data_IF_561559873378
#
_entry.id   IF_561559873378
#
_cell.length_a   1.000
_cell.length_b   1.000
_cell.length_c   1.000
_cell.angle_alpha   90.00
_cell.angle_beta   90.00
_cell.angle_gamma   90.00
#
_symmetry.space_group_name_H-M   'P 1'
#
loop_
_entity.id
_entity.type
_entity.pdbx_description
1 polymer ?
#
# COMPACT_ATOMS: atom_id res chain seq x y z
N UNK A 1 14.62 -7.70 -4.34
CA UNK A 1 13.52 -7.11 -2.98
C UNK A 1 12.53 -7.60 -3.61
N UNK A 2 10.95 -8.00 -2.23
CA UNK A 2 10.27 -8.52 -2.95
C UNK A 2 9.28 -7.47 -2.32
N UNK A 3 8.44 -6.90 -2.78
CA UNK A 3 7.28 -6.49 -2.21
C UNK A 3 5.65 -6.42 -2.33
N UNK A 4 4.83 -6.15 -1.00
CA UNK A 4 3.87 -7.28 -1.02
C UNK A 4 2.34 -6.24 -0.79
N UNK A 5 1.98 -5.62 -1.90
CA UNK A 5 0.50 -4.94 -1.46
C UNK A 5 -1.06 -5.93 -0.58
N UNK A 6 -1.93 -4.99 -0.82
CA UNK A 6 -3.13 -5.05 0.32
C UNK A 6 -2.81 -7.07 -0.12
N UNK A 7 -3.46 -7.76 0.57
CA UNK A 7 -4.02 -8.91 0.36
C UNK A 7 -4.68 -9.65 0.92
N UNK A 8 -5.89 -10.64 0.52
CA UNK A 8 -6.93 -11.40 1.09
C UNK A 8 -6.58 -13.08 1.20
N UNK A 9 -7.25 -14.05 1.47
CA UNK A 9 -7.29 -14.89 0.84
C UNK A 9 -6.94 -15.57 -0.38
N UNK A 10 -8.32 -14.90 -0.78
CA UNK A 10 -8.66 -15.17 -2.26
C UNK A 10 -8.54 -14.14 -3.33
N UNK A 11 -7.84 -12.46 -2.54
CA UNK A 11 -7.55 -12.01 -4.05
C UNK A 11 -6.04 -11.22 -3.42
N UNK A 12 -5.20 -10.56 -4.01
CA UNK A 12 -3.89 -9.67 -3.41
C UNK A 12 -2.82 -9.59 -4.47
N UNK A 13 -1.45 -8.90 -4.25
CA UNK A 13 -0.56 -8.64 -5.03
C UNK A 13 0.71 -8.34 -4.28
N UNK A 14 1.32 -8.75 -5.42
CA UNK A 14 3.10 -8.82 -4.80
C UNK A 14 4.03 -8.55 -5.69
N UNK A 15 5.22 -7.73 -5.74
CA UNK A 15 6.12 -7.44 -7.00
C UNK A 15 7.73 -8.03 -6.34
N UNK A 16 8.02 -8.26 -7.24
CA UNK A 16 9.09 -9.16 -7.57
C UNK A 16 10.57 -8.39 -7.85
N UNK A 17 11.32 -7.63 -7.29
CA UNK A 17 12.42 -6.97 -7.90
C UNK A 17 13.68 -7.65 -7.99
N UNK A 18 14.69 -7.33 -9.24
CA UNK A 18 16.38 -7.50 -8.57
C UNK A 18 16.82 -6.03 -8.50
N UNK A 19 16.17 -4.88 -8.52
CA UNK A 19 16.94 -3.57 -8.83
C UNK A 19 16.99 -2.95 -10.15
N UNK A 20 16.72 -3.69 -11.47
CA UNK A 20 17.02 -3.30 -12.66
C UNK A 20 15.48 -3.72 -13.14
N UNK A 21 14.82 -4.64 -12.59
CA UNK A 21 13.17 -5.17 -13.64
C UNK A 21 12.41 -5.87 -12.45
N UNK A 22 11.08 -5.27 -12.97
CA UNK A 22 9.98 -5.55 -11.48
C UNK A 22 9.01 -6.23 -12.32
N UNK A 23 8.22 -7.40 -11.65
CA UNK A 23 7.48 -7.90 -11.74
C UNK A 23 6.50 -8.21 -11.26
N UNK A 24 5.24 -7.43 -10.59
CA UNK A 24 4.02 -7.11 -10.37
C UNK A 24 3.29 -8.72 -10.91
N UNK A 25 2.59 -9.03 -9.51
CA UNK A 25 1.92 -10.28 -9.87
C UNK A 25 0.56 -9.98 -8.68
N UNK A 26 -0.79 -9.91 -9.52
CA UNK A 26 -1.74 -10.02 -8.51
C UNK A 26 -2.53 -11.13 -9.05
N UNK A 27 -3.21 -11.83 -7.53
CA UNK A 27 -4.43 -12.63 -8.08
C UNK A 27 -5.57 -12.64 -7.44
N UNK A 28 -6.74 -12.98 -8.37
CA UNK A 28 -8.38 -12.69 -7.85
C UNK A 28 -9.09 -13.87 -8.05
N UNK A 29 -10.17 -14.26 -7.39
CA UNK A 29 -11.05 -15.11 -7.48
C UNK A 29 -11.58 -15.56 -9.32
N UNK A 30 -11.64 -16.41 -10.07
CA UNK A 30 -11.34 -17.49 -10.70
C UNK A 30 -12.44 -16.37 -12.16
N UNK A 31 -14.00 -16.23 -11.34
CA UNK A 31 -15.02 -15.91 -12.10
C UNK A 31 -14.54 -14.32 -12.54
N UNK A 32 -13.22 -13.64 -11.92
CA UNK A 32 -12.93 -12.33 -12.73
C UNK A 32 -12.48 -12.72 -13.71
N UNK A 33 -11.54 -13.65 -14.57
CA UNK A 33 -10.79 -13.57 -15.68
C UNK A 33 -10.80 -12.95 -16.39
N UNK A 34 -12.13 -13.30 -17.44
CA UNK A 34 -12.55 -12.92 -18.96
C UNK A 34 -12.83 -11.50 -18.74
N UNK A 35 -13.21 -10.86 -18.00
CA UNK A 35 -13.28 -9.50 -17.46
C UNK A 35 -12.13 -8.78 -17.28
N UNK A 36 -10.76 -9.34 -16.73
CA UNK A 36 -9.66 -8.85 -17.03
C UNK A 36 -8.95 -8.72 -18.56
N UNK A 37 -8.84 -10.24 -18.85
CA UNK A 37 -8.33 -10.15 -20.10
C UNK A 37 -8.96 -9.45 -21.41
N UNK A 38 -10.30 -9.22 -21.13
CA UNK A 38 -11.24 -8.66 -22.01
C UNK A 38 -11.02 -6.86 -22.32
N UNK A 39 -10.63 -6.17 -20.57
CA UNK A 39 -10.22 -5.55 -20.32
C UNK A 39 -8.54 -5.07 -21.34
N UNK A 40 -7.89 -5.83 -20.57
CA UNK A 40 -6.31 -5.38 -21.48
C UNK A 40 -6.47 -6.01 -22.99
N UNK A 41 -7.22 -6.72 -23.79
CA UNK A 41 -7.78 -6.85 -24.96
C UNK A 41 -8.12 -5.02 -25.78
N UNK A 42 -8.68 -4.47 -24.63
CA UNK A 42 -9.13 -2.83 -25.14
C UNK A 42 -7.58 -1.97 -25.46
N UNK A 43 -6.80 -2.35 -25.21
CA UNK A 43 -5.83 -1.49 -25.15
C UNK A 43 -4.40 -1.95 -25.49
N UNK A 44 -4.42 -3.13 -26.04
CA UNK A 44 -3.46 -4.09 -25.85
C UNK A 44 -3.02 -4.20 -27.62
N UNK A 45 -1.87 -4.78 -27.92
CA UNK A 45 -1.44 -5.80 -28.99
C UNK A 45 -2.13 -6.85 -28.96
N UNK A 46 -2.47 -7.32 -30.21
CA UNK A 46 -3.67 -8.35 -30.06
C UNK A 46 -2.93 -9.39 -29.30
N UNK A 47 -3.73 -10.68 -28.43
CA UNK A 47 -3.29 -11.54 -28.07
C UNK A 47 -2.58 -12.50 -28.40
N UNK A 48 -1.95 -13.19 -27.32
CA UNK A 48 -1.06 -14.20 -27.83
C UNK A 48 -1.54 -15.08 -26.96
N UNK A 49 -1.53 -16.52 -27.03
CA UNK A 49 -1.55 -17.39 -26.46
C UNK A 49 -0.60 -18.18 -26.30
N UNK A 50 -0.15 -18.84 -24.63
CA UNK A 50 0.92 -18.72 -24.28
C UNK A 50 0.72 -20.14 -23.06
N UNK A 51 1.56 -20.85 -22.33
CA UNK A 51 1.37 -21.22 -21.15
C UNK A 51 2.24 -20.96 -19.68
N UNK A 52 1.78 -20.65 -18.81
CA UNK A 52 2.29 -20.41 -17.49
C UNK A 52 1.89 -21.84 -16.71
N UNK A 53 3.82 -22.67 -16.61
CA UNK A 53 2.98 -23.65 -15.34
C UNK A 53 2.33 -24.83 -15.73
N UNK A 54 2.36 -25.11 -17.22
CA UNK A 54 1.28 -26.18 -17.56
C UNK A 54 -0.41 -24.99 -18.03
N UNK A 55 -0.66 -24.32 -17.71
CA UNK A 55 -2.02 -23.39 -17.06
C UNK A 55 -2.06 -22.72 -19.02
N UNK A 56 -2.52 -22.64 -19.90
CA UNK A 56 -3.21 -21.65 -20.35
C UNK A 56 -3.32 -20.51 -19.81
N UNK A 57 -2.54 -18.66 -20.89
CA UNK A 57 -2.29 -18.10 -20.59
C UNK A 57 -3.03 -17.10 -21.77
N UNK A 58 -3.26 -16.00 -21.17
CA UNK A 58 -3.23 -15.32 -23.09
C UNK A 58 -2.50 -13.94 -22.42
N UNK A 59 -1.25 -13.58 -23.19
CA UNK A 59 -0.55 -12.46 -23.07
C UNK A 59 -0.61 -11.41 -23.43
N UNK A 60 -0.31 -10.09 -23.68
CA UNK A 60 -0.82 -9.17 -23.98
C UNK A 60 0.99 -8.05 -23.88
N UNK A 61 1.03 -7.14 -24.80
CA UNK A 61 1.93 -6.61 -24.66
C UNK A 61 1.21 -4.91 -25.42
N UNK A 62 1.59 -3.55 -24.11
CA UNK A 62 1.07 -2.86 -24.37
C UNK A 62 1.80 -1.81 -25.43
N UNK A 63 1.48 -1.62 -26.40
CA UNK A 63 2.02 -0.99 -27.90
C UNK A 63 3.06 0.09 -27.46
N UNK A 64 3.92 0.29 -28.45
CA UNK A 64 5.08 0.93 -28.12
C UNK A 64 5.53 1.36 -27.16
N UNK A 65 5.53 0.15 -25.96
CA UNK A 65 6.29 0.15 -24.41
C UNK A 65 7.03 -1.00 -24.50
N UNK A 66 7.69 -1.19 -23.50
CA UNK A 66 8.83 -2.63 -22.92
C UNK A 66 7.58 -3.28 -21.83
N UNK A 67 5.75 -2.52 -22.01
CA UNK A 67 5.43 -3.46 -20.48
C UNK A 67 4.82 -4.78 -21.51
N UNK A 68 5.11 -5.80 -20.56
CA UNK A 68 4.37 -7.56 -20.52
C UNK A 68 3.21 -7.52 -19.92
N UNK A 69 2.16 -8.42 -20.05
CA UNK A 69 0.88 -8.45 -19.55
C UNK A 69 0.78 -10.50 -19.49
N UNK A 70 0.47 -10.97 -18.58
CA UNK A 70 0.03 -12.39 -18.53
C UNK A 70 -1.03 -12.89 -17.92
N UNK A 71 -2.29 -13.31 -18.30
CA UNK A 71 -2.77 -13.77 -18.05
C UNK A 71 -3.63 -15.23 -17.72
N UNK A 72 -3.28 -15.70 -16.46
CA UNK A 72 -3.85 -17.16 -16.32
C UNK A 72 -4.68 -17.60 -15.57
N UNK A 73 -5.24 -19.02 -15.31
CA UNK A 73 -5.99 -19.41 -14.23
C UNK A 73 -5.24 -20.75 -13.68
N UNK A 74 -5.32 -20.87 -12.27
CA UNK A 74 -4.70 -22.10 -11.13
C UNK A 74 -5.98 -22.23 -10.54
N UNK A 75 -6.18 -23.31 -10.82
CA UNK A 75 -7.89 -23.90 -9.81
C UNK A 75 -8.36 -22.49 -9.74
N UNK A 76 -9.10 -22.13 -8.70
CA UNK A 76 -10.29 -21.34 -8.41
C UNK A 76 -9.52 -19.50 -8.17
N UNK A 77 -8.40 -19.56 -8.91
CA UNK A 77 -7.72 -18.17 -8.89
C UNK A 77 -7.20 -17.69 -10.38
N UNK A 78 -7.17 -16.83 -10.59
CA UNK A 78 -6.96 -16.06 -11.76
C UNK A 78 -6.16 -14.95 -11.32
N UNK A 79 -4.90 -15.02 -12.19
CA UNK A 79 -3.42 -14.66 -11.92
C UNK A 79 -3.35 -13.65 -13.09
N UNK A 80 -2.25 -12.25 -12.92
CA UNK A 80 -1.95 -11.58 -13.65
C UNK A 80 -0.51 -10.77 -13.08
N UNK A 81 0.25 -11.75 -14.11
CA UNK A 81 1.46 -10.96 -14.14
C UNK A 81 1.63 -9.93 -15.07
N UNK A 82 2.32 -9.00 -14.56
CA UNK A 82 2.67 -7.41 -15.00
C UNK A 82 4.43 -6.83 -15.25
N UNK A 83 4.97 -6.14 -16.33
CA UNK A 83 6.19 -5.61 -15.61
C UNK A 83 6.73 -5.56 -17.31
N UNK A 84 8.28 -4.32 -16.78
CA UNK A 84 8.63 -3.80 -17.64
C UNK A 84 9.58 -4.58 -18.27
N UNK A 85 10.16 -5.35 -19.46
CA UNK A 85 11.25 -6.29 -19.56
C UNK A 85 12.04 -5.94 -21.44
N UNK A 86 13.35 -5.89 -21.56
CA UNK A 86 13.96 -5.40 -22.67
C UNK A 86 13.55 -5.84 -23.81
N UNK A 87 12.64 -7.55 -23.54
CA UNK A 87 12.48 -8.19 -24.34
C UNK A 87 11.32 -9.14 -23.86
N UNK A 88 10.55 -10.19 -24.96
CA UNK A 88 9.55 -10.86 -24.37
C UNK A 88 9.95 -12.14 -23.78
N UNK A 89 10.99 -12.81 -24.07
CA UNK A 89 11.61 -14.28 -23.68
C UNK A 89 12.32 -13.82 -22.60
N UNK A 90 12.84 -12.62 -21.92
CA UNK A 90 13.16 -12.13 -20.37
C UNK A 90 11.80 -12.24 -19.45
N UNK A 91 11.14 -11.53 -20.35
CA UNK A 91 9.51 -11.67 -19.59
C UNK A 91 8.89 -13.01 -19.32
N UNK A 92 9.08 -13.71 -19.91
CA UNK A 92 8.32 -14.90 -20.22
C UNK A 92 9.05 -16.22 -19.01
N UNK A 93 10.41 -15.84 -19.13
CA UNK A 93 11.45 -16.49 -18.42
C UNK A 93 11.38 -16.50 -16.89
N UNK A 94 10.64 -15.14 -16.17
CA UNK A 94 10.51 -14.90 -14.91
C UNK A 94 8.89 -15.33 -14.73
N UNK A 95 8.06 -14.88 -15.79
CA UNK A 95 7.02 -15.91 -15.39
C UNK A 95 6.70 -17.44 -15.22
N UNK A 96 7.68 -17.95 -16.13
CA UNK A 96 7.78 -19.75 -16.15
C UNK A 96 8.57 -19.71 -14.41
N UNK A 97 9.32 -18.81 -14.11
CA UNK A 97 9.91 -19.25 -12.94
C UNK A 97 9.05 -18.90 -11.69
N UNK A 98 7.71 -18.78 -11.75
CA UNK A 98 6.76 -18.23 -10.99
C UNK A 98 6.27 -19.78 -10.53
N UNK A 99 6.33 -20.19 -9.15
CA UNK A 99 5.95 -21.57 -8.61
C UNK A 99 4.60 -21.45 -7.78
N UNK A 100 3.64 -21.88 -7.47
CA UNK A 100 2.79 -22.57 -6.67
C UNK A 100 3.05 -22.39 -5.45
N UNK A 101 2.96 -22.24 -4.34
CA UNK A 101 3.48 -22.56 -3.47
C UNK A 101 2.39 -22.33 -2.04
N UNK A 102 2.19 -23.20 -1.21
CA UNK A 102 1.51 -22.76 0.29
C UNK A 102 1.70 -22.14 0.71
N UNK A 103 0.45 -21.78 1.54
CA UNK A 103 0.17 -20.31 2.31
C UNK A 103 1.57 -20.06 3.71
N UNK A 104 1.88 -21.50 4.28
CA UNK A 104 2.90 -21.14 5.28
C UNK A 104 4.30 -21.56 4.64
N UNK A 105 4.89 -21.96 3.31
CA UNK A 105 5.83 -21.47 3.21
C UNK A 105 5.76 -20.21 2.05
N UNK A 106 4.49 -19.97 1.65
CA UNK A 106 5.14 -18.06 1.06
C UNK A 106 5.04 -17.08 2.40
N UNK A 107 4.18 -17.31 3.29
CA UNK A 107 4.37 -16.41 4.79
C UNK A 107 5.74 -16.66 5.41
N UNK A 108 5.94 -17.55 5.15
CA UNK A 108 7.93 -17.94 5.77
C UNK A 108 8.75 -17.69 4.57
N UNK A 109 8.45 -16.80 3.25
CA UNK A 109 9.15 -16.61 2.35
C UNK A 109 8.92 -14.67 2.33
N UNK A 110 8.03 -14.51 3.12
CA UNK A 110 7.99 -12.92 3.28
C UNK A 110 8.67 -12.51 3.93
N UNK A 111 9.59 -10.78 3.23
CA UNK A 111 10.06 -9.86 4.18
C UNK A 111 9.58 -9.67 5.56
N UNK A 112 10.64 -9.60 6.55
CA UNK A 112 10.23 -9.45 7.60
C UNK A 112 9.45 -8.52 8.15
N UNK A 113 9.16 -7.15 7.37
CA UNK A 113 8.06 -6.03 6.84
C UNK A 113 6.54 -6.78 6.94
N UNK A 114 6.25 -7.84 6.85
CA UNK A 114 4.98 -8.39 6.27
C UNK A 114 4.70 -8.58 8.19
N UNK A 115 2.92 -8.17 7.93
CA UNK A 115 2.66 -8.41 8.97
C UNK A 115 1.56 -9.71 9.59
N UNK A 116 1.98 -10.67 10.08
CA UNK A 116 1.35 -12.39 9.72
C UNK A 116 0.20 -11.86 10.43
N UNK A 117 -1.20 -12.65 9.83
CA UNK A 117 -2.84 -12.58 10.99
C UNK A 117 -2.55 -13.02 11.99
N UNK A 118 -2.13 -13.89 12.82
CA UNK A 118 -1.70 -14.87 13.86
C UNK A 118 -1.47 -13.80 14.62
N UNK A 119 -0.23 -12.73 14.50
CA UNK A 119 0.49 -11.56 15.32
C UNK A 119 0.14 -10.33 15.04
N UNK A 120 -1.22 -10.16 14.28
CA UNK A 120 -2.00 -8.23 14.19
C UNK A 120 -1.70 -8.21 15.58
N UNK A 121 -2.70 -8.63 16.30
CA UNK A 121 -3.20 -7.89 17.53
C UNK A 121 -2.00 -7.71 18.27
N UNK A 122 -0.56 -8.64 18.36
CA UNK A 122 0.69 -7.96 19.36
C UNK A 122 1.22 -6.91 18.88
N UNK A 123 0.85 -7.19 17.39
CA UNK A 123 1.96 -6.15 16.26
C UNK A 123 0.83 -4.09 16.54
N UNK A 124 -0.23 -4.38 16.79
CA UNK A 124 -0.65 -3.04 17.03
C UNK A 124 -0.88 -2.68 18.17
N UNK A 125 -0.96 -3.62 19.86
CA UNK A 125 -0.43 -3.48 20.62
C UNK A 125 0.69 -3.21 20.89
N UNK A 126 2.09 -3.34 20.19
CA UNK A 126 3.54 -2.65 20.07
C UNK A 126 3.44 -1.37 19.71
N UNK A 127 2.67 -1.47 18.32
CA UNK A 127 2.43 0.11 17.68
C UNK A 127 1.63 1.24 18.94
N UNK A 128 1.18 0.86 19.86
CA UNK A 128 -0.45 2.01 20.17
C UNK A 128 0.32 1.97 21.99
N UNK A 129 1.54 1.40 22.02
CA UNK A 129 2.48 1.18 23.87
C UNK A 129 2.95 2.59 24.05
N UNK A 130 3.38 3.81 23.18
CA UNK A 130 3.95 4.82 23.01
C UNK A 130 2.94 5.78 22.47
N UNK A 131 2.04 5.23 21.97
CA UNK A 131 0.72 6.25 21.55
C UNK A 131 -0.24 6.97 22.87
N UNK A 132 -0.64 8.19 23.34
CA UNK A 132 -1.73 8.34 24.01
C UNK A 132 -3.38 8.30 23.06
N UNK A 133 -3.58 7.43 23.90
CA UNK A 133 -4.98 7.28 23.16
C UNK A 133 -6.27 8.46 23.45
N UNK A 134 -7.16 8.22 23.11
CA UNK A 134 -8.09 9.20 23.25
C UNK A 134 -9.16 8.06 24.04
N UNK A 135 -9.98 8.65 24.96
CA UNK A 135 -10.89 8.18 25.47
C UNK A 135 -11.96 7.39 24.73
N UNK A 136 -12.15 5.80 24.94
CA UNK A 136 -13.31 5.27 24.28
C UNK A 136 -12.83 4.75 22.92
N UNK A 137 -11.37 4.88 22.47
CA UNK A 137 -10.46 4.39 21.60
C UNK A 137 -10.71 2.86 21.34
N UNK A 138 -11.27 2.27 20.21
CA UNK A 138 -11.91 0.89 20.02
C UNK A 138 -10.59 0.32 19.42
N UNK A 139 -9.78 -0.24 19.81
CA UNK A 139 -8.48 -1.15 19.23
C UNK A 139 -9.76 -2.44 18.58
N UNK A 140 -10.86 -2.98 19.05
CA UNK A 140 -11.15 -3.94 18.60
C UNK A 140 -11.31 -4.14 16.70
N UNK A 141 -11.75 -2.88 16.46
CA UNK A 141 -11.83 -1.95 14.80
C UNK A 141 -10.81 -2.68 14.01
N UNK A 142 -9.47 -1.96 14.87
CA UNK A 142 -8.06 -2.66 14.28
C UNK A 142 -7.82 -3.87 14.43
N UNK A 143 -8.30 -4.56 15.05
CA UNK A 143 -8.34 -5.85 15.21
C UNK A 143 -8.98 -7.15 14.57
N UNK A 144 -9.97 -6.50 13.73
CA UNK A 144 -11.28 -7.15 12.87
C UNK A 144 -10.82 -6.96 11.43
N UNK A 145 -10.13 -6.50 11.46
CA UNK A 145 -9.56 -6.24 9.88
C UNK A 145 -8.76 -7.28 9.46
N UNK A 146 -9.74 -8.10 8.28
CA UNK A 146 -9.11 -9.22 7.54
C UNK A 146 -7.35 -8.90 6.75
N UNK A 147 -7.01 -7.87 6.72
CA UNK A 147 -6.17 -7.62 5.63
C UNK A 147 -4.82 -7.54 6.70
N UNK A 148 -4.15 -8.85 5.57
CA UNK A 148 -2.30 -8.71 5.77
C UNK A 148 -1.48 -7.43 5.22
N UNK A 149 -1.34 -6.43 6.08
CA UNK A 149 -0.58 -5.47 5.16
C UNK A 149 1.08 -5.92 5.51
N UNK A 150 1.73 -4.90 4.72
CA UNK A 150 3.17 -4.34 5.05
C UNK A 150 3.01 -3.73 6.37
N UNK A 151 4.05 -3.32 7.35
CA UNK A 151 3.99 -3.25 8.57
C UNK A 151 3.73 -2.01 8.39
N UNK A 152 4.19 -1.17 7.12
CA UNK A 152 4.28 0.55 7.30
C UNK A 152 2.50 1.05 6.72
N UNK A 153 1.79 -0.09 6.22
CA UNK A 153 0.52 0.10 5.56
C UNK A 153 -0.21 -0.13 7.11
N UNK A 154 -0.15 -1.16 8.05
CA UNK A 154 -1.06 -0.93 9.19
C UNK A 154 -0.39 -0.20 10.61
N UNK A 155 1.13 0.05 10.30
CA UNK A 155 1.33 1.74 11.12
C UNK A 155 0.88 2.69 10.73
N UNK A 156 0.54 3.15 9.35
CA UNK A 156 -0.43 4.46 9.13
C UNK A 156 -1.98 3.55 9.33
N UNK A 157 -2.52 2.96 9.16
CA UNK A 157 -3.98 2.45 9.84
C UNK A 157 -4.16 2.49 11.20
N UNK A 158 -2.93 2.27 12.29
CA UNK A 158 -3.26 2.59 13.62
C UNK A 158 -2.84 4.04 13.90
N UNK A 159 -1.94 4.47 13.68
CA UNK A 159 -1.37 6.28 14.02
C UNK A 159 -3.11 7.12 13.25
N UNK A 160 -3.13 6.76 12.00
CA UNK A 160 -4.20 7.61 11.50
C UNK A 160 -5.64 7.46 12.76
N UNK A 161 -6.13 6.23 12.87
CA UNK A 161 -7.01 6.44 13.58
C UNK A 161 -6.87 6.79 14.91
N UNK A 162 -5.88 6.66 15.74
CA UNK A 162 -5.66 7.63 16.80
C UNK A 162 -5.78 9.06 16.77
N UNK A 163 -4.71 9.20 15.87
CA UNK A 163 -4.85 11.01 14.93
C UNK A 163 -6.70 11.21 14.34
N UNK A 164 -6.74 10.62 14.17
CA UNK A 164 -8.22 10.75 13.91
C UNK A 164 -9.19 11.00 14.55
N UNK A 165 -9.38 10.11 15.75
CA UNK A 165 -10.12 10.35 17.43
C UNK A 165 -9.75 11.84 17.91
N UNK A 166 -8.16 12.06 17.90
CA UNK A 166 -7.49 13.46 18.61
C UNK A 166 -7.90 14.52 18.01
N UNK A 167 -8.17 14.10 16.47
CA UNK A 167 -8.76 15.89 15.78
C UNK A 167 -10.34 15.51 15.99
N UNK A 168 -10.63 14.87 15.76
CA UNK A 168 -12.34 14.79 16.29
C UNK A 168 -12.82 15.45 17.72
N UNK A 169 -11.83 15.03 18.83
CA UNK A 169 -11.98 15.78 19.85
C UNK A 169 -11.40 17.44 20.17
N UNK A 170 -10.56 17.19 19.46
CA UNK A 170 -10.31 18.64 19.44
C UNK A 170 -11.23 19.76 18.53
N UNK A 171 -11.87 19.29 17.51
CA UNK A 171 -12.98 20.12 16.50
C UNK A 171 -14.37 20.22 17.76
N UNK A 172 -14.38 19.26 18.15
CA UNK A 172 -15.79 18.98 18.86
C UNK A 172 -15.77 19.85 20.52
N UNK A 173 -14.32 19.75 20.69
CA UNK A 173 -14.13 20.59 21.88
C UNK A 173 -14.19 22.08 21.81
N UNK A 174 -13.72 22.65 20.77
CA UNK A 174 -13.93 23.80 20.03
C UNK A 174 -15.16 24.46 19.78
N UNK A 175 -15.79 23.90 19.29
CA UNK A 175 -17.63 23.85 19.13
C UNK A 175 -17.88 24.21 20.35
N UNK A 176 -18.03 23.32 21.17
CA UNK A 176 -18.66 23.18 22.75
C UNK A 176 -17.79 24.17 23.59
N UNK A 177 -16.90 24.81 23.28
CA UNK A 177 -15.85 25.43 23.64
C UNK A 177 -14.90 24.83 25.28
N UNK A 178 -15.16 23.41 25.24
CA UNK A 178 -14.01 22.94 26.04
C UNK A 178 -12.62 23.00 26.35
N UNK A 179 -12.12 23.82 26.70
CA UNK A 179 -10.76 24.15 26.48
C UNK A 179 -10.11 22.83 27.47
N UNK A 180 -10.27 22.28 27.98
CA UNK A 180 -9.63 21.33 28.46
C UNK A 180 -9.64 19.71 27.44
N UNK A 181 -11.01 19.53 26.90
CA UNK A 181 -10.91 18.86 26.01
C UNK A 181 -10.01 18.81 24.46
N UNK A 182 -9.81 20.59 24.46
CA UNK A 182 -8.92 20.76 23.49
C UNK A 182 -7.18 20.68 23.88
N UNK A 183 -7.07 21.00 24.58
CA UNK A 183 -6.11 21.20 25.16
C UNK A 183 -5.19 19.64 25.61
N UNK A 184 -6.12 18.57 25.77
CA UNK A 184 -5.67 17.29 25.80
C UNK A 184 -5.55 16.97 24.85
N UNK A 185 -6.05 17.12 23.28
CA UNK A 185 -5.84 16.87 22.08
C UNK A 185 -4.47 17.08 21.32
N UNK A 186 -4.33 18.71 21.72
CA UNK A 186 -3.42 19.64 21.19
C UNK A 186 -1.78 18.31 22.34
N UNK A 187 -1.74 18.22 23.58
CA UNK A 187 -0.69 17.76 23.86
C UNK A 187 -0.44 16.27 23.28
N UNK A 188 -1.81 15.36 23.33
CA UNK A 188 -1.93 14.39 23.03
C UNK A 188 -0.86 13.69 21.27
N UNK A 189 -1.66 14.96 20.74
CA UNK A 189 -0.84 14.77 19.10
C UNK A 189 0.62 15.15 18.96
N UNK A 190 1.18 16.18 19.95
CA UNK A 190 2.05 17.50 19.70
C UNK A 190 3.45 15.84 20.64
N UNK A 191 2.87 14.89 21.27
CA UNK A 191 3.78 13.82 21.23
C UNK A 191 4.04 12.61 19.77
N UNK A 192 3.39 12.88 18.57
CA UNK A 192 3.48 12.50 17.81
C UNK A 192 5.04 12.15 17.16
N UNK A 193 5.66 13.54 16.90
CA UNK A 193 7.20 13.55 16.83
C UNK A 193 8.21 11.82 17.44
N UNK A 194 7.21 11.58 18.58
CA UNK A 194 8.15 10.61 19.51
C UNK A 194 7.76 9.26 19.33
N UNK A 195 6.69 9.20 18.36
CA UNK A 195 5.70 7.86 18.32
C UNK A 195 7.03 6.75 17.60
N UNK A 196 6.81 6.12 18.45
CA UNK A 196 8.37 4.75 17.10
C UNK A 196 8.18 4.23 15.94
N UNK A 197 6.52 3.97 16.08
CA UNK A 197 5.89 3.42 14.68
C UNK A 197 6.23 4.60 13.59
N UNK A 198 5.76 5.77 13.64
CA UNK A 198 5.62 6.89 12.99
C UNK A 198 7.54 7.47 12.24
N UNK A 199 8.80 7.16 13.66
CA UNK A 199 9.62 7.05 13.28
C UNK A 199 10.03 6.30 12.62
N UNK A 200 9.86 4.91 12.63
CA UNK A 200 10.11 3.95 11.71
C UNK A 200 9.89 3.76 10.24
N UNK A 201 8.45 4.25 10.10
CA UNK A 201 7.50 4.84 8.90
C UNK A 201 8.45 6.20 8.19
N UNK A 202 8.58 6.36 8.96
CA UNK A 202 9.83 7.98 8.05
C UNK A 202 11.00 7.24 7.53
N UNK A 203 11.65 6.18 7.56
CA UNK A 203 12.69 5.64 6.88
C UNK A 203 12.36 5.31 5.54
N UNK A 204 10.82 5.01 6.05
CA UNK A 204 10.20 4.35 4.29
C UNK A 204 9.18 4.89 3.24
N UNK A 205 8.58 6.39 4.08
CA UNK A 205 7.85 7.08 3.06
C UNK A 205 7.33 8.29 3.98
N UNK A 206 6.82 9.15 3.31
CA UNK A 206 5.81 10.43 3.78
C UNK A 206 4.57 10.30 4.54
N UNK A 207 3.65 8.89 4.84
CA UNK A 207 2.85 9.21 5.94
C UNK A 207 3.04 10.50 7.06
N UNK A 208 4.45 10.09 8.03
CA UNK A 208 4.20 11.15 9.06
C UNK A 208 4.47 12.07 8.71
N UNK A 209 4.86 12.77 8.24
CA UNK A 209 5.30 14.50 7.86
C UNK A 209 3.86 14.99 7.73
N UNK A 210 2.30 14.16 7.29
CA UNK A 210 0.82 14.85 6.89
C UNK A 210 0.58 14.67 8.56
N UNK A 211 1.17 13.83 9.29
CA UNK A 211 0.77 13.70 10.39
C UNK A 211 1.27 15.07 11.85
N UNK A 212 2.40 14.72 11.45
CA UNK A 212 3.18 15.41 12.13
C UNK A 212 2.52 17.43 11.78
N UNK A 213 2.26 17.13 10.43
CA UNK A 213 1.87 18.62 10.37
C UNK A 213 0.42 18.68 10.55
N UNK A 214 -0.64 17.96 11.09
CA UNK A 214 -1.98 17.96 11.40
C UNK A 214 -1.48 18.20 12.83
N UNK A 215 -0.77 17.81 13.96
CA UNK A 215 -0.12 18.09 15.03
C UNK A 215 -0.06 19.81 15.59
N UNK A 216 0.90 19.81 14.44
CA UNK A 216 1.46 21.63 14.12
C UNK A 216 0.31 22.67 14.30
N UNK A 217 -0.85 21.81 13.00
CA UNK A 217 -1.58 23.16 13.13
C UNK A 217 -3.10 22.78 14.28
N UNK A 218 -3.08 22.21 15.03
CA UNK A 218 -3.64 22.04 15.73
C UNK A 218 -3.65 22.99 17.20
N UNK A 219 -2.06 22.72 17.22
CA UNK A 219 -1.41 23.54 18.48
C UNK A 219 -1.30 25.03 18.07
N UNK A 220 -1.44 25.20 16.67
CA UNK A 220 -0.87 26.64 16.68
C UNK A 220 -2.25 27.46 15.99
N UNK A 221 -3.15 26.51 15.86
CA UNK A 221 -4.81 27.14 15.20
C UNK A 221 -4.25 27.64 12.92
N UNK A 222 -2.84 26.57 12.73
CA UNK A 222 -2.53 26.33 11.49
C UNK A 222 -2.78 25.81 10.41
N UNK A 223 -2.57 26.49 9.01
CA UNK A 223 -3.33 24.90 7.61
C UNK A 223 -2.42 23.93 7.51
N UNK A 224 -3.24 23.10 6.79
CA UNK A 224 -2.86 22.14 6.47
C UNK A 224 -2.48 21.92 5.04
N UNK A 225 -0.80 22.46 4.46
CA UNK A 225 -0.76 21.68 2.77
C UNK A 225 -0.76 20.31 2.81
N UNK A 226 -0.45 19.53 3.44
CA UNK A 226 -0.65 18.05 2.69
C UNK A 226 0.82 17.58 2.62
N UNK A 227 1.34 17.27 3.81
CA UNK A 227 2.73 16.51 3.51
C UNK A 227 3.69 16.38 2.37
N UNK A 228 3.52 16.95 1.63
CA UNK A 228 4.99 16.62 0.28
C UNK A 228 4.56 18.24 -0.45
N UNK A 229 5.67 19.05 0.32
CA UNK A 229 6.15 20.26 -0.07
C UNK A 229 6.92 20.16 -1.28
N UNK A 230 6.42 19.94 -2.32
CA UNK A 230 7.43 19.59 -3.37
C UNK A 230 8.21 20.65 -3.96
N UNK A 231 9.68 20.62 -4.25
CA UNK A 231 10.19 22.13 -4.25
C UNK A 231 9.72 22.31 -6.15
N UNK A 232 10.14 23.65 -6.04
CA UNK A 232 10.15 24.21 -7.68
C UNK A 232 10.30 23.59 -8.65
N UNK A 233 11.26 22.22 -8.41
CA UNK A 233 11.86 21.75 -9.58
C UNK A 233 10.78 20.33 -9.85
N UNK A 234 10.55 19.70 -8.59
CA UNK A 234 9.51 18.74 -8.97
C UNK A 234 7.88 18.85 -9.39
N UNK A 235 7.59 20.15 -8.85
CA UNK A 235 6.27 20.68 -9.27
C UNK A 235 6.16 21.69 -10.48
N UNK A 236 7.00 21.60 -11.06
CA UNK A 236 6.79 22.78 -11.88
C UNK A 236 6.45 22.09 -13.41
N UNK A 237 6.84 20.89 -13.60
CA UNK A 237 6.12 19.94 -15.00
C UNK A 237 5.15 19.57 -15.04
N UNK A 238 4.29 18.89 -13.26
CA UNK A 238 3.20 18.16 -13.59
C UNK A 238 2.15 19.24 -12.94
N UNK A 239 2.21 20.91 -12.47
CA UNK A 239 1.49 21.78 -12.26
C UNK A 239 1.28 22.48 -13.84
N UNK A 240 2.63 23.01 -14.48
CA UNK A 240 2.65 23.57 -15.66
C UNK A 240 2.50 22.99 -16.92
N UNK A 241 3.09 21.37 -16.91
CA UNK A 241 3.38 20.95 -18.23
C UNK A 241 4.10 21.20 -18.96
N UNK A 242 5.28 21.79 -17.99
CA UNK A 242 6.44 22.63 -19.02
C UNK A 242 7.27 21.23 -19.36
N UNK A 243 7.01 20.23 -20.32
CA UNK A 243 8.10 18.95 -21.05
C UNK A 243 7.92 18.64 -21.68
N UNK A 244 7.06 18.99 -22.77
CA UNK A 244 7.47 18.59 -24.35
C UNK A 244 8.40 18.86 -25.04
N UNK A 245 9.63 18.19 -24.72
CA UNK A 245 11.05 18.58 -25.57
C UNK A 245 10.17 17.89 -26.92
N UNK A 246 10.32 18.19 -28.03
CA UNK A 246 9.87 17.82 -29.33
C UNK A 246 11.33 17.56 -29.84
#
# INVERSE_FOLDING_TARGET
MTWVGEFTTVDGGMTFSNGESELEVNWRPVDTHDRFVLDRAAGASPPRQVTVNGQPGTEFQTPGTPEFITLWRNGDQSFEARGLFADRDSYAAVVEALTPTDIDSWLNAMPDSVVRPGNRSSVIASMLNDIPQPDGFDVSVLEAGADLGDRYQLGALVVGSVACKWLEQWVDARSAGDTAAEAEAVAAMGTARNWAILLEMDEEGHYPEVLWEYADAIASDGTVVGGMVLTVEESYYQTFNCGAKN
#
